data_IF_977152156716
#
_entry.id   IF_977152156716
#
_cell.length_a   1.000
_cell.length_b   1.000
_cell.length_c   1.000
_cell.angle_alpha   90.00
_cell.angle_beta   90.00
_cell.angle_gamma   90.00
#
_symmetry.space_group_name_H-M   'P 1'
#
loop_
_entity.id
_entity.type
_entity.pdbx_description
1 polymer ?
#
# COMPACT_ATOMS: atom_id res chain seq x y z
N UNK A 1 1.35 30.80 -28.81
CA UNK A 1 0.95 31.28 -27.31
C UNK A 1 0.92 29.79 -26.98
N UNK A 2 1.77 29.22 -26.21
CA UNK A 2 1.57 28.04 -25.29
C UNK A 2 0.46 27.96 -24.44
N UNK A 3 -0.48 27.03 -24.98
CA UNK A 3 -1.40 26.47 -24.10
C UNK A 3 -1.09 26.47 -22.52
N UNK A 4 -0.94 26.81 -21.81
CA UNK A 4 -0.49 26.15 -20.21
C UNK A 4 -1.98 25.25 -19.73
N UNK A 5 -1.21 24.57 -18.70
CA UNK A 5 -1.32 23.30 -19.01
C UNK A 5 -1.94 23.22 -17.10
N UNK A 6 -2.77 23.25 -16.32
CA UNK A 6 -2.82 22.53 -14.93
C UNK A 6 -2.26 21.74 -14.52
N UNK A 7 -0.74 21.64 -13.32
CA UNK A 7 -0.89 20.66 -13.04
C UNK A 7 -1.49 19.59 -12.45
N UNK A 8 -2.41 20.03 -11.81
CA UNK A 8 -3.67 19.29 -10.96
C UNK A 8 -4.19 18.33 -11.90
N UNK A 9 -4.84 19.37 -12.82
CA UNK A 9 -6.53 18.67 -13.52
C UNK A 9 -6.12 18.50 -14.68
N UNK A 10 -4.41 18.97 -15.46
CA UNK A 10 -4.21 18.78 -17.01
C UNK A 10 -5.27 19.61 -18.00
N UNK A 11 -6.00 20.44 -16.68
CA UNK A 11 -6.88 21.14 -17.69
C UNK A 11 -6.39 22.47 -18.23
N UNK A 12 -6.75 23.51 -19.25
CA UNK A 12 -6.30 24.66 -19.91
C UNK A 12 -6.61 25.79 -18.25
N UNK A 13 -4.96 26.33 -18.04
CA UNK A 13 -4.92 27.38 -17.30
C UNK A 13 -5.67 28.93 -18.10
N UNK A 14 -7.11 29.62 -17.73
CA UNK A 14 -7.73 30.73 -18.10
C UNK A 14 -6.59 31.43 -18.54
N UNK A 15 -6.74 32.22 -20.44
CA UNK A 15 -5.83 33.41 -20.32
C UNK A 15 -5.97 34.52 -19.57
N UNK A 16 -6.72 34.95 -18.73
CA UNK A 16 -6.89 35.90 -17.16
C UNK A 16 -6.34 35.51 -16.13
N UNK A 17 -5.79 34.31 -15.90
CA UNK A 17 -5.30 33.98 -14.62
C UNK A 17 -3.52 34.66 -14.90
N UNK A 18 -3.23 34.86 -13.67
CA UNK A 18 -1.83 35.35 -13.56
C UNK A 18 -0.49 34.73 -14.26
N UNK A 19 0.40 35.21 -14.91
CA UNK A 19 1.03 34.55 -15.57
C UNK A 19 1.69 33.29 -15.17
N UNK A 20 2.21 33.54 -13.63
CA UNK A 20 2.68 32.06 -12.96
C UNK A 20 1.72 31.39 -12.06
N UNK A 21 0.93 31.43 -13.04
CA UNK A 21 -0.33 30.48 -12.38
C UNK A 21 -0.06 29.05 -12.49
N UNK A 22 -0.25 27.74 -11.91
CA UNK A 22 0.19 26.35 -12.01
C UNK A 22 -1.16 25.76 -12.19
N UNK A 23 -2.30 26.10 -11.78
CA UNK A 23 -3.40 25.83 -11.11
C UNK A 23 -4.31 26.51 -12.22
N UNK A 24 -5.56 26.21 -12.84
CA UNK A 24 -6.56 26.40 -13.37
C UNK A 24 -7.40 27.28 -12.33
N UNK A 25 -7.54 26.62 -11.12
CA UNK A 25 -8.65 27.35 -10.82
C UNK A 25 -8.07 27.05 -8.60
N UNK A 26 -8.83 28.43 -8.33
CA UNK A 26 -8.88 28.12 -6.59
C UNK A 26 -8.48 26.19 -5.83
N UNK A 27 -9.49 25.92 -6.62
CA UNK A 27 -9.72 24.24 -6.16
C UNK A 27 -8.89 23.32 -6.68
N UNK A 28 -7.80 23.48 -8.01
CA UNK A 28 -7.62 22.76 -8.19
C UNK A 28 -5.56 22.79 -7.39
N UNK A 29 -5.43 24.55 -7.22
CA UNK A 29 -4.49 24.31 -6.49
C UNK A 29 -5.32 24.32 -5.13
N UNK A 30 -5.76 23.83 -4.04
CA UNK A 30 -6.35 23.70 -2.51
C UNK A 30 -5.90 22.18 -2.78
N UNK A 31 -6.09 21.07 -3.91
CA UNK A 31 -6.75 19.46 -4.05
C UNK A 31 -5.20 19.42 -4.50
N UNK A 32 -4.19 19.81 -4.69
CA UNK A 32 -2.51 19.95 -5.35
C UNK A 32 -1.70 19.91 -4.25
N UNK A 33 -2.49 21.02 -3.37
CA UNK A 33 -1.60 20.99 -1.85
C UNK A 33 -1.83 20.33 -1.12
N UNK A 34 -3.23 19.38 -0.79
CA UNK A 34 -3.42 18.61 0.00
C UNK A 34 -3.09 17.34 -0.68
N UNK A 35 -2.75 16.83 -1.57
CA UNK A 35 -2.06 15.93 -1.73
C UNK A 35 -0.62 16.08 -1.52
N UNK A 36 0.28 16.70 -2.50
CA UNK A 36 1.38 16.91 -2.04
C UNK A 36 1.81 17.00 -0.37
N UNK A 37 1.10 17.56 0.52
CA UNK A 37 1.17 17.52 1.89
C UNK A 37 0.74 16.51 2.52
N UNK A 38 -0.13 15.25 2.13
CA UNK A 38 -0.17 14.60 2.30
C UNK A 38 0.78 13.27 1.60
N UNK A 39 1.24 13.28 0.56
CA UNK A 39 2.41 12.84 0.60
C UNK A 39 3.96 12.96 0.67
N UNK A 40 4.35 14.42 0.95
CA UNK A 40 6.06 14.96 1.02
C UNK A 40 6.85 14.64 0.62
N UNK A 41 7.69 15.26 0.24
CA UNK A 41 8.76 14.86 -0.29
C UNK A 41 10.33 14.43 0.67
N UNK A 42 10.55 13.13 0.32
CA UNK A 42 11.89 12.73 0.72
C UNK A 42 12.92 13.16 0.62
N UNK A 43 14.02 13.17 1.73
CA UNK A 43 15.09 13.41 1.72
C UNK A 43 16.04 12.62 0.80
N UNK A 44 16.94 12.32 0.35
CA UNK A 44 18.02 11.52 -0.38
C UNK A 44 19.03 11.28 0.56
N UNK A 45 19.29 10.11 0.64
CA UNK A 45 19.90 9.26 2.48
C UNK A 45 20.95 8.53 2.01
N UNK A 46 21.09 8.19 0.81
CA UNK A 46 21.98 6.88 0.33
C UNK A 46 22.55 6.42 -1.19
N UNK A 47 23.47 5.84 -1.71
CA UNK A 47 24.32 5.70 -2.71
C UNK A 47 23.27 4.62 -3.41
N UNK A 48 22.81 3.59 -2.92
CA UNK A 48 21.98 2.18 -3.54
C UNK A 48 20.48 2.81 -4.16
N UNK A 49 20.64 2.54 -5.11
CA UNK A 49 19.11 2.35 -6.09
C UNK A 49 18.73 1.42 -6.39
N UNK A 50 17.39 0.98 -5.50
CA UNK A 50 16.59 -0.21 -5.61
C UNK A 50 15.24 0.35 -6.77
N UNK A 51 14.89 -1.11 -7.36
CA UNK A 51 13.86 -1.44 -8.48
C UNK A 51 12.37 -1.86 -7.26
N UNK A 52 11.75 -0.92 -7.04
CA UNK A 52 10.41 -1.06 -6.61
C UNK A 52 9.05 -1.27 -6.90
N UNK A 53 8.20 -1.92 -6.40
CA UNK A 53 6.95 -2.19 -7.42
C UNK A 53 5.62 -1.59 -6.33
N UNK A 54 4.64 -1.27 -7.36
CA UNK A 54 3.28 -1.50 -6.52
C UNK A 54 2.59 -2.18 -6.99
N UNK A 55 1.65 -2.91 -6.98
CA UNK A 55 0.79 -3.75 -7.21
C UNK A 55 -0.67 -3.97 -6.86
N UNK A 56 -2.26 -3.46 -7.57
CA UNK A 56 -3.42 -3.43 -7.18
C UNK A 56 -4.61 -4.17 -8.04
N UNK A 57 -4.10 -5.10 -8.17
CA UNK A 57 -4.61 -6.06 -9.24
C UNK A 57 -6.23 -5.85 -9.55
N UNK A 58 -7.17 -6.14 -9.89
CA UNK A 58 -8.54 -6.89 -9.26
C UNK A 58 -8.29 -7.99 -8.89
N UNK A 59 -8.74 -7.99 -7.54
CA UNK A 59 -8.76 -8.87 -6.78
C UNK A 59 -9.15 -10.52 -7.11
N UNK A 60 -8.73 -11.55 -6.34
CA UNK A 60 -9.28 -12.46 -6.95
C UNK A 60 -10.97 -13.11 -6.66
N UNK A 61 -11.37 -13.21 -7.69
CA UNK A 61 -12.94 -13.48 -7.53
C UNK A 61 -13.61 -11.71 -8.15
N UNK A 62 -13.13 -11.14 -8.23
CA UNK A 62 -13.95 -9.96 -8.06
C UNK A 62 -13.67 -8.94 -9.94
N UNK A 63 -12.51 -9.32 -10.56
CA UNK A 63 -12.68 -8.99 -11.92
C UNK A 63 -13.38 -8.63 -13.03
N UNK A 64 -14.29 -9.66 -12.65
CA UNK A 64 -15.63 -9.77 -13.59
C UNK A 64 -17.11 -8.54 -13.31
N UNK A 65 -16.52 -8.63 -11.57
CA UNK A 65 -17.25 -8.15 -10.87
C UNK A 65 -17.36 -6.10 -11.24
N UNK A 66 -16.49 -5.62 -11.61
CA UNK A 66 -15.96 -4.60 -11.38
C UNK A 66 -15.72 -3.78 -12.53
N UNK A 67 -14.75 -5.11 -13.34
CA UNK A 67 -14.00 -4.66 -14.81
C UNK A 67 -15.15 -5.22 -15.92
N UNK A 68 -15.57 -5.98 -15.77
CA UNK A 68 -16.37 -7.18 -16.80
C UNK A 68 -17.20 -6.18 -17.86
N UNK A 69 -17.25 -4.92 -17.87
CA UNK A 69 -17.86 -4.01 -18.79
C UNK A 69 -17.18 -2.75 -19.46
N UNK A 70 -16.04 -3.10 -19.14
CA UNK A 70 -14.75 -2.27 -19.13
C UNK A 70 -14.33 -2.72 -20.57
N UNK A 71 -14.11 -1.73 -21.37
CA UNK A 71 -13.32 -2.12 -22.91
C UNK A 71 -12.13 -2.83 -22.75
N UNK A 72 -11.38 -2.23 -21.75
CA UNK A 72 -9.88 -3.41 -21.47
C UNK A 72 -10.05 -4.88 -21.12
N UNK A 73 -11.31 -5.03 -20.52
CA UNK A 73 -11.12 -6.24 -19.77
C UNK A 73 -11.08 -7.08 -20.53
N UNK A 74 -9.42 -8.08 -20.03
CA UNK A 74 -8.61 -9.21 -20.25
C UNK A 74 -8.75 -10.31 -19.31
N UNK A 75 -10.09 -10.64 -18.60
CA UNK A 75 -9.76 -11.47 -18.09
C UNK A 75 -9.59 -11.36 -16.44
N UNK A 76 -9.45 -12.44 -15.70
CA UNK A 76 -9.29 -12.83 -14.35
C UNK A 76 -7.65 -12.50 -14.40
N UNK A 77 -6.98 -12.15 -13.26
CA UNK A 77 -5.45 -11.74 -12.77
C UNK A 77 -5.02 -12.88 -12.76
N UNK A 78 -4.21 -13.46 -13.65
CA UNK A 78 -3.27 -14.83 -12.78
C UNK A 78 -2.09 -14.29 -11.95
N UNK A 79 -2.36 -14.40 -10.26
CA UNK A 79 -1.86 -13.73 -9.11
C UNK A 79 -0.49 -14.56 -9.47
N UNK A 80 -0.63 -15.91 -9.58
CA UNK A 80 1.01 -16.73 -9.50
C UNK A 80 1.93 -16.01 -10.11
N UNK A 81 1.83 -15.68 -11.63
CA UNK A 81 2.06 -15.22 -12.25
C UNK A 81 2.79 -13.92 -11.99
N UNK A 82 2.03 -13.10 -11.23
CA UNK A 82 2.06 -11.96 -10.91
C UNK A 82 3.27 -12.13 -10.07
N UNK A 83 3.08 -12.73 -9.09
CA UNK A 83 3.82 -12.66 -7.99
C UNK A 83 5.70 -12.89 -8.01
N UNK A 84 5.44 -14.14 -8.94
CA UNK A 84 6.41 -14.50 -9.97
C UNK A 84 7.28 -13.32 -10.39
N UNK A 85 6.48 -12.71 -11.41
CA UNK A 85 7.22 -11.16 -11.57
C UNK A 85 7.25 -10.31 -10.63
N UNK A 86 6.81 -9.90 -10.10
CA UNK A 86 7.45 -9.18 -8.70
C UNK A 86 8.09 -9.79 -8.42
N UNK A 87 8.20 -10.86 -8.16
CA UNK A 87 9.67 -11.66 -7.04
C UNK A 87 10.84 -11.53 -7.93
N UNK A 88 10.90 -12.17 -9.34
CA UNK A 88 11.98 -12.01 -9.93
C UNK A 88 12.31 -10.35 -10.55
N UNK A 89 11.33 -9.38 -10.44
CA UNK A 89 11.95 -8.51 -11.56
C UNK A 89 12.31 -7.37 -10.24
N UNK A 90 11.87 -7.67 -9.43
CA UNK A 90 12.12 -6.35 -8.11
C UNK A 90 13.24 -6.43 -6.95
N UNK A 91 13.70 -5.61 -6.39
CA UNK A 91 14.17 -5.96 -4.96
C UNK A 91 13.22 -5.64 -3.72
N UNK A 92 12.36 -4.99 -4.14
CA UNK A 92 10.96 -5.03 -2.81
C UNK A 92 9.51 -4.64 -3.82
N UNK A 93 8.65 -5.09 -3.14
CA UNK A 93 7.44 -4.99 -3.82
C UNK A 93 5.83 -4.92 -2.39
N UNK A 94 5.11 -4.06 -2.83
CA UNK A 94 3.80 -4.52 -2.72
C UNK A 94 2.79 -4.62 -3.43
N UNK A 95 1.21 -5.22 -2.66
CA UNK A 95 0.75 -5.87 -3.55
C UNK A 95 -0.42 -5.90 -2.54
N UNK A 96 -1.55 -4.61 -2.94
CA UNK A 96 -3.16 -5.16 -2.53
C UNK A 96 -3.87 -6.05 -2.80
N UNK A 97 -4.55 -6.27 -1.73
CA UNK A 97 -5.41 -7.20 -1.83
C UNK A 97 -6.92 -7.11 -1.29
N UNK A 98 -7.82 -8.25 -1.33
CA UNK A 98 -9.31 -8.08 -0.60
C UNK A 98 -8.72 -9.08 0.77
N UNK A 99 -9.64 -8.64 1.69
CA UNK A 99 -9.42 -9.81 3.38
C UNK A 99 -10.26 -11.30 2.51
N UNK A 100 -11.16 -11.38 1.88
CA UNK A 100 -11.60 -12.68 1.31
C UNK A 100 -10.52 -13.15 0.58
N UNK A 101 -9.55 -12.57 -0.23
CA UNK A 101 -8.81 -13.04 -1.00
C UNK A 101 -7.04 -13.17 -0.09
N UNK A 102 -6.89 -12.87 0.83
CA UNK A 102 -5.78 -12.76 1.58
C UNK A 102 -5.26 -14.29 1.81
N UNK A 103 -5.62 -14.88 2.36
CA UNK A 103 -5.37 -16.26 2.59
C UNK A 103 -4.46 -17.13 0.90
N UNK A 104 -5.66 -17.07 0.52
CA UNK A 104 -5.13 -17.36 -0.65
C UNK A 104 -3.99 -16.75 -1.60
N UNK A 105 -3.99 -15.55 -1.88
CA UNK A 105 -2.80 -15.12 -2.23
C UNK A 105 -1.69 -15.17 -0.99
N UNK A 106 -1.56 -14.88 -0.23
CA UNK A 106 -0.04 -14.96 0.62
C UNK A 106 0.42 -16.44 0.68
N UNK A 107 -0.64 -17.11 0.32
CA UNK A 107 -0.16 -18.84 -0.12
C UNK A 107 1.07 -19.11 -1.38
N UNK A 108 0.68 -17.75 -2.41
CA UNK A 108 1.58 -18.10 -3.41
C UNK A 108 2.97 -17.34 -2.94
N UNK A 109 2.79 -15.93 -2.05
CA UNK A 109 3.88 -15.13 -1.98
C UNK A 109 5.12 -15.83 -1.44
N UNK A 110 6.60 -15.45 -1.92
CA UNK A 110 7.95 -15.91 -1.48
C UNK A 110 8.36 -16.15 0.31
N UNK A 111 8.53 -16.94 0.87
CA UNK A 111 9.27 -16.85 2.12
C UNK A 111 9.81 -15.56 2.33
N UNK A 112 9.09 -15.05 3.93
CA UNK A 112 9.47 -13.97 4.46
C UNK A 112 8.88 -12.73 3.90
N UNK A 113 7.50 -13.16 3.40
CA UNK A 113 6.70 -11.93 2.91
C UNK A 113 5.99 -11.43 4.20
N UNK A 114 5.29 -10.14 4.08
CA UNK A 114 4.80 -9.86 5.21
C UNK A 114 3.35 -9.35 4.76
N UNK A 115 2.57 -8.87 5.47
CA UNK A 115 1.24 -8.62 6.10
C UNK A 115 1.10 -6.94 6.53
N UNK A 116 0.94 -5.93 5.75
CA UNK A 116 0.36 -5.42 6.33
C UNK A 116 -1.17 -4.55 6.21
N UNK A 117 -1.46 -3.77 7.21
CA UNK A 117 -3.10 -3.42 7.37
C UNK A 117 -3.47 -1.65 6.96
N UNK A 118 -4.15 -1.46 5.91
CA UNK A 118 -4.73 -0.53 6.11
C UNK A 118 -6.29 -0.47 6.29
N UNK A 119 -6.45 0.24 7.85
CA UNK A 119 -7.82 0.59 7.97
C UNK A 119 -8.32 1.45 7.84
N UNK A 120 -9.58 1.92 6.63
CA UNK A 120 -10.11 2.50 5.99
C UNK A 120 -11.42 2.93 7.06
N UNK A 121 -12.10 2.11 8.15
CA UNK A 121 -13.37 2.70 8.75
C UNK A 121 -14.21 1.70 7.82
N UNK A 122 -15.46 1.84 8.73
CA UNK A 122 -16.58 0.95 8.33
C UNK A 122 -17.18 1.94 6.99
N UNK A 123 -17.70 1.33 6.24
CA UNK A 123 -18.89 1.54 5.37
C UNK A 123 -19.92 1.34 6.78
N UNK A 124 -20.98 2.29 6.90
CA UNK A 124 -22.41 2.04 7.69
C UNK A 124 -22.89 1.35 6.20
N UNK A 125 -23.41 -0.10 6.68
CA UNK A 125 -24.38 -0.43 5.67
C UNK A 125 -24.99 -1.82 6.25
N UNK A 126 -26.22 -2.17 6.43
CA UNK A 126 -26.64 -3.30 7.10
C UNK A 126 -25.86 -4.57 6.20
N UNK A 127 -25.20 -5.62 7.12
CA UNK A 127 -24.62 -6.67 6.82
C UNK A 127 -25.20 -7.92 7.72
N UNK A 128 -25.21 -9.13 7.32
CA UNK A 128 -25.23 -10.47 8.15
C UNK A 128 -24.06 -10.64 8.97
N UNK A 129 -23.03 -10.02 8.75
CA UNK A 129 -21.83 -10.13 9.58
C UNK A 129 -20.80 -9.05 9.47
N UNK A 130 -19.83 -9.39 10.43
CA UNK A 130 -18.97 -7.66 10.69
C UNK A 130 -18.46 -7.19 9.47
N UNK A 131 -18.71 -5.92 9.12
CA UNK A 131 -17.94 -5.02 8.08
C UNK A 131 -17.06 -5.27 8.10
N UNK A 132 -16.33 -5.10 6.65
CA UNK A 132 -14.42 -5.21 6.25
C UNK A 132 -14.47 -4.02 6.18
N UNK A 133 -13.77 -3.21 7.32
CA UNK A 133 -13.14 -2.45 7.20
C UNK A 133 -11.82 -1.36 7.09
N UNK A 134 -11.57 -2.29 6.38
CA UNK A 134 -9.75 -2.63 6.57
C UNK A 134 -9.05 -3.42 5.12
N UNK A 135 -7.84 -2.88 4.24
CA UNK A 135 -7.45 -4.27 3.20
C UNK A 135 -5.96 -4.40 3.95
N UNK A 136 -5.79 -5.45 3.56
CA UNK A 136 -4.35 -6.36 3.72
C UNK A 136 -3.62 -5.78 2.37
N UNK A 137 -2.20 -5.68 2.65
CA UNK A 137 -0.65 -4.68 1.98
C UNK A 137 -0.24 -5.83 1.79
N UNK A 138 0.05 -6.84 1.08
CA UNK A 138 1.62 -7.89 1.56
C UNK A 138 2.43 -7.19 0.93
N UNK A 139 3.53 -7.48 1.57
CA UNK A 139 4.62 -6.93 1.11
C UNK A 139 5.94 -7.62 1.17
N UNK A 140 6.96 -7.49 0.31
CA UNK A 140 7.95 -8.22 0.56
C UNK A 140 9.69 -7.81 -0.30
N UNK A 141 10.77 -7.51 0.21
CA UNK A 141 11.78 -7.37 -0.11
C UNK A 141 12.09 -5.87 0.53
N UNK A 142 12.64 -5.03 -0.14
CA UNK A 142 12.94 -3.57 -0.07
C UNK A 142 14.19 -3.46 0.62
N UNK A 143 14.06 -2.15 1.15
CA UNK A 143 15.53 -1.21 1.86
C UNK A 143 15.65 -1.73 2.94
N UNK A 144 16.39 -2.41 3.71
CA UNK A 144 16.77 -2.88 5.17
C UNK A 144 17.07 -1.78 6.02
N UNK A 145 16.26 -1.48 6.91
CA UNK A 145 16.61 -0.28 7.88
C UNK A 145 18.03 -0.49 8.73
N UNK A 146 18.98 0.07 8.04
CA UNK A 146 20.71 -0.11 8.61
C UNK A 146 20.73 -0.08 10.09
N UNK A 147 19.48 0.08 11.12
CA UNK A 147 19.70 0.05 12.53
C UNK A 147 19.41 -0.96 13.00
N UNK A 148 18.76 -2.08 12.03
CA UNK A 148 18.59 -3.48 12.64
C UNK A 148 18.96 -4.45 11.93
N UNK A 149 20.37 -4.02 11.24
CA UNK A 149 21.60 -5.18 10.93
C UNK A 149 22.66 -5.47 12.29
N UNK A 150 22.35 -4.31 13.43
CA UNK A 150 23.43 -4.09 14.32
C UNK A 150 23.06 -5.50 15.35
N UNK A 151 21.55 -5.67 15.50
CA UNK A 151 21.10 -6.51 16.58
C UNK A 151 20.33 -8.07 16.27
N UNK A 152 20.62 -8.25 14.80
CA UNK A 152 20.17 -9.91 14.68
C UNK A 152 21.49 -10.32 13.83
N UNK A 153 22.52 -10.61 14.20
CA UNK A 153 23.57 -11.27 12.94
C UNK A 153 23.05 -12.32 12.62
N UNK A 154 22.31 -12.58 11.61
CA UNK A 154 22.18 -13.72 10.80
C UNK A 154 22.70 -13.05 9.41
N UNK A 155 23.85 -13.58 8.80
CA UNK A 155 24.01 -13.58 7.53
C UNK A 155 23.33 -14.52 6.73
N UNK A 156 22.41 -13.70 6.01
CA UNK A 156 21.65 -14.82 4.56
C UNK A 156 23.06 -15.06 3.68
N UNK A 157 23.94 -15.96 3.79
CA UNK A 157 24.23 -15.98 2.47
C UNK A 157 23.57 -16.97 1.21
N UNK A 158 23.54 -16.17 0.61
CA UNK A 158 22.73 -16.90 -0.77
C UNK A 158 23.42 -17.91 -1.49
N UNK A 159 22.79 -19.64 -1.52
CA UNK A 159 23.92 -20.20 -2.28
C UNK A 159 23.80 -19.87 -4.06
N UNK A 160 24.95 -20.37 -4.77
CA UNK A 160 24.53 -20.50 -6.05
C UNK A 160 23.89 -21.94 -6.35
N UNK A 161 23.06 -21.76 -7.53
CA UNK A 161 22.73 -22.99 -8.38
C UNK A 161 23.58 -24.23 -8.41
N UNK A 162 22.57 -25.59 -8.21
CA UNK A 162 23.64 -26.88 -8.64
C UNK A 162 23.15 -27.91 -8.01
N UNK A 163 21.83 -28.50 -8.57
CA UNK A 163 21.75 -29.63 -8.27
C UNK A 163 21.62 -31.00 -7.15
N UNK A 164 20.15 -31.60 -7.34
CA UNK A 164 20.04 -32.71 -7.09
C UNK A 164 20.81 -33.92 -6.03
N UNK A 165 20.33 -33.90 -4.53
CA UNK A 165 20.29 -35.23 -4.20
C UNK A 165 18.62 -35.21 -3.79
N UNK A 166 17.91 -36.59 -3.87
CA UNK A 166 17.25 -37.26 -3.27
C UNK A 166 17.66 -37.92 -2.15
N UNK A 167 16.96 -37.87 -1.14
CA UNK A 167 16.96 -39.23 -0.21
C UNK A 167 15.63 -38.80 0.96
N UNK A 168 14.55 -39.60 1.19
CA UNK A 168 13.29 -39.80 1.98
C UNK A 168 13.24 -39.42 2.98
N UNK A 169 12.39 -39.96 3.85
CA UNK A 169 12.10 -38.90 5.19
C UNK A 169 12.47 -39.87 6.49
N UNK A 170 12.46 -39.25 7.57
CA UNK A 170 12.84 -40.17 8.98
C UNK A 170 11.56 -39.22 9.58
N UNK A 171 10.54 -40.06 10.08
CA UNK A 171 9.06 -40.17 10.71
C UNK A 171 9.80 -40.48 11.99
N UNK A 172 9.48 -39.18 12.88
CA UNK A 172 9.15 -39.59 15.04
C UNK A 172 8.32 -39.01 15.00
N UNK A 173 6.85 -39.56 15.31
CA UNK A 173 5.39 -38.88 15.92
C UNK A 173 6.41 -39.10 17.58
N UNK A 174 5.64 -38.13 18.34
CA UNK A 174 5.66 -38.18 19.85
C UNK A 174 4.08 -38.22 20.13
N UNK A 175 3.46 -38.84 20.46
CA UNK A 175 2.17 -38.32 20.80
C UNK A 175 1.56 -38.18 22.04
N UNK A 176 1.67 -36.91 22.64
CA UNK A 176 1.34 -36.30 23.88
C UNK A 176 -0.20 -35.74 24.22
N UNK A 177 -1.15 -36.62 24.59
CA UNK A 177 -2.67 -36.36 24.72
C UNK A 177 -2.65 -34.96 26.10
N UNK A 178 -3.81 -34.35 25.81
CA UNK A 178 -3.97 -33.26 26.02
C UNK A 178 -4.59 -33.26 27.82
N UNK A 179 -3.75 -31.95 28.28
CA UNK A 179 -4.12 -31.31 29.81
C UNK A 179 -5.52 -30.73 30.04
N UNK A 180 -5.95 -30.10 31.08
CA UNK A 180 -7.85 -30.34 31.26
C UNK A 180 -8.01 -28.33 31.30
N UNK A 181 -9.05 -28.64 31.02
CA UNK A 181 -9.59 -27.16 31.04
C UNK A 181 -10.62 -26.70 32.62
N UNK A 182 -10.13 -26.36 33.15
CA UNK A 182 -11.47 -25.58 34.11
C UNK A 182 -11.13 -24.09 34.72
N UNK A 183 -12.12 -23.21 35.23
CA UNK A 183 -13.11 -22.96 34.25
C UNK A 183 -13.56 -21.41 35.00
N UNK A 184 -14.32 -21.04 34.31
CA UNK A 184 -14.44 -19.55 34.04
C UNK A 184 -14.63 -18.67 35.42
N UNK A 185 -13.89 -17.02 35.15
CA UNK A 185 -14.28 -15.94 36.11
C UNK A 185 -14.35 -14.55 35.39
N UNK A 186 -15.68 -14.83 35.19
CA UNK A 186 -15.92 -13.23 34.24
C UNK A 186 -16.27 -12.10 34.74
N UNK A 187 -15.31 -11.01 34.11
CA UNK A 187 -16.21 -9.51 34.88
C UNK A 187 -16.11 -8.94 33.61
N UNK A 188 -17.43 -8.96 33.09
CA UNK A 188 -17.88 -7.93 32.02
C UNK A 188 -17.61 -6.38 32.20
N UNK A 189 -16.38 -5.60 31.93
CA UNK A 189 -16.59 -4.41 31.64
C UNK A 189 -16.73 -3.49 30.67
N UNK A 190 -17.79 -4.30 29.89
CA UNK A 190 -18.99 -3.02 29.24
C UNK A 190 -20.32 -2.02 29.46
N UNK A 191 -19.23 -0.96 29.52
CA UNK A 191 -20.22 0.45 29.36
C UNK A 191 -19.45 1.57 29.92
N UNK A 192 -19.60 2.70 29.49
CA UNK A 192 -19.49 4.35 29.73
C UNK A 192 -18.00 4.54 29.28
N UNK A 193 -17.76 5.33 28.73
CA UNK A 193 -18.62 6.82 28.23
C UNK A 193 -18.36 6.76 26.34
N UNK A 194 -19.37 7.17 25.65
CA UNK A 194 -19.71 7.49 24.97
C UNK A 194 -19.69 9.15 25.27
N UNK A 195 -18.90 10.46 24.79
CA UNK A 195 -19.25 11.51 24.57
C UNK A 195 -18.00 12.27 24.51
N UNK A 196 -17.32 12.09 23.47
CA UNK A 196 -16.78 13.69 23.17
C UNK A 196 -16.31 13.25 21.61
N UNK A 197 -17.20 13.76 20.77
CA UNK A 197 -16.61 14.48 19.00
C UNK A 197 -16.42 15.40 19.26
N UNK A 198 -14.80 15.74 19.36
CA UNK A 198 -14.45 16.65 18.51
C UNK A 198 -13.11 16.55 18.59
N UNK A 199 -12.52 16.56 16.95
CA UNK A 199 -11.07 16.67 17.09
C UNK A 199 -10.00 16.12 17.71
N UNK A 200 -9.62 14.91 17.33
CA UNK A 200 -8.34 14.15 17.49
C UNK A 200 -7.82 14.29 16.05
N UNK A 201 -7.27 15.77 16.31
CA UNK A 201 -6.24 15.64 15.05
C UNK A 201 -4.91 14.33 14.89
N UNK A 202 -4.96 14.50 13.68
CA UNK A 202 -3.94 13.12 12.94
C UNK A 202 -3.02 12.81 13.81
N UNK A 203 -2.71 12.36 14.94
CA UNK A 203 -2.01 12.07 15.65
C UNK A 203 -0.93 10.82 14.53
N UNK A 204 -0.16 11.71 14.03
CA UNK A 204 1.61 11.48 13.93
C UNK A 204 1.39 9.87 12.71
N UNK A 205 1.10 10.53 11.21
CA UNK A 205 0.62 9.65 10.35
C UNK A 205 2.03 9.76 9.72
N UNK A 206 3.02 9.93 9.90
CA UNK A 206 4.29 10.20 8.91
C UNK A 206 5.03 11.11 8.51
N UNK A 207 5.01 12.09 9.57
CA UNK A 207 5.86 13.03 9.24
C UNK A 207 7.25 12.88 9.44
N UNK A 208 7.60 11.83 8.59
CA UNK A 208 9.45 12.13 8.82
C UNK A 208 9.95 11.92 10.05
N UNK A 209 9.79 10.18 10.36
CA UNK A 209 10.36 10.17 11.79
C UNK A 209 10.95 7.93 11.08
N UNK A 210 11.59 7.80 11.61
CA UNK A 210 12.66 6.76 11.13
C UNK A 210 11.94 5.20 11.77
N UNK A 211 10.56 5.17 11.74
CA UNK A 211 9.69 4.14 11.87
C UNK A 211 8.42 3.56 10.87
N UNK A 212 8.90 2.61 11.01
CA UNK A 212 8.35 2.20 9.37
C UNK A 212 7.20 1.23 10.09
N UNK A 213 5.74 1.51 10.38
CA UNK A 213 4.89 1.09 10.88
C UNK A 213 3.84 0.06 9.90
N UNK A 214 3.55 -1.12 9.99
CA UNK A 214 2.96 -1.98 8.90
C UNK A 214 1.56 -1.99 9.16
N UNK A 215 1.13 -0.73 9.94
CA UNK A 215 -0.56 -0.20 10.17
C UNK A 215 -0.32 1.22 9.83
N UNK A 216 -1.80 1.70 8.68
CA UNK A 216 -2.21 2.85 8.14
C UNK A 216 -3.89 3.30 8.60
N UNK A 217 -4.29 3.78 9.93
CA UNK A 217 -5.65 3.93 10.01
C UNK A 217 -5.64 5.46 9.06
N UNK A 218 -6.39 5.17 8.48
CA UNK A 218 -6.39 6.69 7.34
C UNK A 218 -8.02 6.31 6.77
N UNK A 219 -9.18 7.20 7.33
CA UNK A 219 -10.23 7.01 6.45
C UNK A 219 -10.47 7.90 4.99
N UNK A 220 -9.91 8.14 4.24
CA UNK A 220 -10.23 9.01 2.61
C UNK A 220 -11.74 9.62 2.47
N UNK A 221 -11.83 10.50 3.02
CA UNK A 221 -12.95 11.80 2.46
C UNK A 221 -13.04 11.50 1.03
N UNK A 222 -14.30 12.21 1.00
CA UNK A 222 -14.85 12.38 -0.47
C UNK A 222 -13.64 13.09 -1.51
N UNK A 223 -13.30 12.81 -2.84
CA UNK A 223 -11.76 13.53 -3.19
C UNK A 223 -12.90 13.93 -4.70
N UNK A 224 -13.57 14.67 -4.31
CA UNK A 224 -14.46 15.03 -5.50
C UNK A 224 -13.90 16.24 -6.73
N UNK A 225 -12.24 16.85 -6.47
CA UNK A 225 -11.53 17.30 -6.80
C UNK A 225 -10.62 16.65 -7.38
N UNK A 226 -10.09 15.67 -7.99
CA UNK A 226 -9.35 14.49 -8.35
C UNK A 226 -9.93 14.53 -9.86
N UNK A 227 -9.11 14.77 -10.71
CA UNK A 227 -9.26 14.78 -12.32
C UNK A 227 -9.76 13.18 -12.59
N UNK A 228 -9.40 12.05 -12.54
CA UNK A 228 -8.91 11.01 -12.82
C UNK A 228 -9.56 10.14 -11.62
N UNK A 229 -10.72 10.43 -10.99
CA UNK A 229 -10.85 10.01 -10.13
C UNK A 229 -11.63 8.97 -10.69
N UNK A 230 -11.39 7.37 -10.30
CA UNK A 230 -11.74 6.13 -10.63
C UNK A 230 -12.03 5.33 -8.77
N UNK A 231 -13.07 4.81 -8.98
CA UNK A 231 -13.61 4.05 -7.54
C UNK A 231 -12.83 3.21 -7.09
N UNK A 232 -11.65 3.32 -5.87
CA UNK A 232 -10.67 2.36 -5.25
C UNK A 232 -9.35 2.94 -5.71
N UNK A 233 -9.12 4.72 -6.35
CA UNK A 233 -7.84 5.50 -6.30
C UNK A 233 -7.13 5.45 -5.03
N UNK A 234 -6.05 4.61 -4.77
CA UNK A 234 -5.27 5.13 -3.32
C UNK A 234 -5.19 6.16 -3.41
N UNK A 235 -5.49 6.78 -1.78
CA UNK A 235 -5.31 7.98 -0.96
C UNK A 235 -3.51 8.28 -1.20
N UNK A 236 -2.99 9.44 -0.75
CA UNK A 236 -1.77 10.16 -0.50
C UNK A 236 -1.55 9.48 0.13
N UNK A 237 -1.57 9.73 1.77
CA UNK A 237 -1.29 9.00 2.75
C UNK A 237 -0.56 7.63 2.81
N UNK A 238 -1.78 6.92 1.61
CA UNK A 238 -1.81 5.35 1.41
C UNK A 238 -0.19 5.10 0.68
N UNK A 239 -0.38 5.82 -0.39
CA UNK A 239 0.71 5.85 -1.14
C UNK A 239 2.76 5.92 -0.32
N UNK A 240 2.16 7.06 0.29
CA UNK A 240 3.32 7.70 1.34
C UNK A 240 3.78 6.36 1.79
N UNK A 241 2.68 5.57 2.70
CA UNK A 241 2.55 4.67 3.91
C UNK A 241 3.74 3.47 3.22
N UNK A 242 3.04 3.36 1.55
CA UNK A 242 3.70 2.22 1.15
C UNK A 242 5.15 2.53 0.48
N UNK A 243 5.41 3.62 0.22
CA UNK A 243 7.11 3.87 0.30
C UNK A 243 7.94 4.15 1.28
N UNK A 244 7.43 4.31 2.73
CA UNK A 244 7.76 3.69 3.66
C UNK A 244 8.17 2.69 3.74
N UNK A 245 6.97 1.72 4.10
CA UNK A 245 6.91 0.27 3.96
C UNK A 245 8.16 -0.61 3.38
N UNK A 246 8.25 -0.10 2.24
CA UNK A 246 9.22 -0.68 1.34
C UNK A 246 10.64 0.14 1.24
N UNK A 247 11.32 1.08 2.42
CA UNK A 247 11.67 2.22 2.38
C UNK A 247 12.61 2.54 0.97
N UNK A 248 11.47 2.96 0.66
CA UNK A 248 11.60 4.04 -1.05
C UNK A 248 12.65 5.18 -0.76
N UNK A 249 13.17 5.40 -1.41
CA UNK A 249 14.32 6.61 -1.32
C UNK A 249 14.12 7.57 -2.98
N UNK A 250 14.07 8.79 -2.70
CA UNK A 250 13.99 9.83 -4.09
C UNK A 250 14.84 8.82 -5.14
N UNK A 251 15.82 8.66 -5.16
CA UNK A 251 16.58 8.24 -6.42
C UNK A 251 16.27 6.33 -6.65
N UNK A 252 15.27 6.15 -6.05
CA UNK A 252 14.99 4.32 -6.16
C UNK A 252 13.98 4.44 -7.60
N UNK A 253 14.20 3.24 -8.42
CA UNK A 253 13.26 3.03 -9.51
C UNK A 253 11.57 2.44 -8.75
N UNK A 254 10.23 3.25 -9.36
CA UNK A 254 8.95 2.87 -8.69
C UNK A 254 8.26 2.80 -9.62
N UNK A 255 8.14 1.50 -9.70
CA UNK A 255 6.82 1.01 -10.99
C UNK A 255 5.73 0.61 -9.86
N UNK A 256 4.37 1.77 -10.84
CA UNK A 256 2.84 1.00 -10.48
C UNK A 256 2.40 0.66 -11.87
N UNK A 257 2.51 -1.20 -11.17
CA UNK A 257 1.74 -2.19 -12.44
C UNK A 257 0.63 -2.19 -12.64
N UNK A 258 -0.40 -1.49 -12.00
CA UNK A 258 -1.84 -1.16 -11.92
C UNK A 258 -2.26 -0.02 -11.80
N UNK A 259 -1.68 1.06 -12.97
CA UNK A 259 -1.55 2.26 -12.75
C UNK A 259 -3.20 3.07 -12.68
N UNK A 260 -4.09 2.64 -13.40
CA UNK A 260 -5.49 2.90 -12.79
C UNK A 260 -6.07 4.58 -12.98
N UNK A 261 -5.73 5.15 -11.87
CA UNK A 261 -5.99 6.93 -12.05
C UNK A 261 -4.49 7.56 -12.22
N UNK A 262 -3.45 6.89 -12.20
CA UNK A 262 -2.57 7.53 -11.96
C UNK A 262 -1.97 7.76 -10.50
N UNK A 263 -2.63 8.22 -9.91
CA UNK A 263 -2.52 8.50 -8.51
C UNK A 263 -1.47 7.86 -7.80
N UNK A 264 -0.70 6.64 -7.58
CA UNK A 264 0.47 6.24 -7.02
C UNK A 264 2.01 6.65 -7.71
N UNK A 265 1.13 7.31 -9.10
CA UNK A 265 2.68 7.50 -9.80
C UNK A 265 2.77 8.98 -9.91
N UNK A 266 1.90 9.76 -9.63
CA UNK A 266 1.81 11.04 -8.99
C UNK A 266 2.33 11.41 -7.97
N UNK A 267 1.70 10.84 -6.28
CA UNK A 267 2.51 10.04 -5.40
C UNK A 267 4.01 10.44 -5.77
N UNK A 268 4.43 8.90 -6.41
CA UNK A 268 5.45 8.97 -6.45
C UNK A 268 6.97 10.13 -7.32
N UNK A 269 6.18 10.87 -8.21
CA UNK A 269 6.59 12.24 -8.85
C UNK A 269 6.73 13.42 -7.38
N UNK A 270 6.09 13.34 -6.66
CA UNK A 270 6.05 14.49 -5.34
C UNK A 270 7.11 13.88 -4.44
N UNK A 271 7.12 12.47 -4.05
CA UNK A 271 7.95 11.52 -3.31
C UNK A 271 9.43 12.01 -3.54
N UNK A 272 9.41 11.75 -4.69
CA UNK A 272 11.09 11.75 -5.19
C UNK A 272 11.35 13.40 -5.73
N UNK A 273 10.51 14.30 -5.47
CA UNK A 273 10.85 15.78 -5.91
C UNK A 273 10.63 16.14 -7.01
N UNK A 274 10.58 15.09 -7.84
CA UNK A 274 10.27 14.93 -9.67
C UNK A 274 8.95 16.00 -9.82
N UNK A 275 8.76 16.45 -9.21
CA UNK A 275 7.16 17.28 -8.87
C UNK A 275 7.29 18.51 -9.02
N UNK A 276 7.63 19.15 -10.49
CA UNK A 276 7.71 20.86 -10.14
C UNK A 276 6.09 21.38 -10.35
#
# INVERSE_FOLDING_TARGET
MSDRTCAWCRGLIPAAARRDAVCCSVRCRQARHRFNSGVGVATDVGDDVLRLAYADPPYPGKSRRYYGSHPDYAGEVDHTRLIEQLSDGYDGWALSTSAEALQSVLAMCPAGSRVAVWVRGERPTRSAGPLNAWEPVIYWGGRRDASRSTMAGEKASRPPGGRVAEDLPDASRDTGAPRPVAPAGGHDASRRAAASGSLVAAVDASLGSARRVDVLAYRPGARTTEPARVVGAKPAAFCRWVFDLLGAEPQDDFTDLFAGSGGVARAWAVFSGRAA
#
